data_IF_786000863222
#
_entry.id   IF_786000863222
#
_cell.length_a   1.000
_cell.length_b   1.000
_cell.length_c   1.000
_cell.angle_alpha   90.00
_cell.angle_beta   90.00
_cell.angle_gamma   90.00
#
_symmetry.space_group_name_H-M   'P 1'
#
loop_
_entity.id
_entity.type
_entity.pdbx_description
1 polymer ?
#
# COMPACT_ATOMS: atom_id res chain seq x y z
N UNK A 1 1.07 -15.71 -19.82
CA UNK A 1 0.61 -16.56 -19.14
C UNK A 1 0.27 -16.22 -17.98
N UNK A 2 -0.40 -14.53 -17.62
CA UNK A 2 -0.96 -13.55 -16.87
C UNK A 2 -1.49 -12.61 -17.43
N UNK A 3 -2.62 -12.72 -18.12
CA UNK A 3 -3.70 -11.51 -18.52
C UNK A 3 -4.59 -11.45 -17.75
N UNK A 4 -5.08 -9.98 -17.81
CA UNK A 4 -5.78 -8.93 -16.89
C UNK A 4 -5.73 -9.13 -15.84
N UNK A 5 -5.11 -8.55 -15.11
CA UNK A 5 -5.24 -9.21 -13.07
C UNK A 5 -5.91 -8.72 -12.77
N UNK A 6 -7.37 -9.28 -12.15
CA UNK A 6 -8.07 -8.47 -10.99
C UNK A 6 -7.10 -8.75 -9.83
N UNK A 7 -7.47 -7.06 -9.31
CA UNK A 7 -6.40 -6.55 -8.50
C UNK A 7 -7.27 -7.32 -6.87
N UNK A 8 -8.35 -7.66 -7.21
CA UNK A 8 -9.34 -8.15 -6.31
C UNK A 8 -8.22 -9.58 -5.43
N UNK A 9 -7.54 -10.11 -6.37
CA UNK A 9 -7.15 -11.72 -5.94
C UNK A 9 -6.01 -11.90 -5.16
N UNK A 10 -5.94 -12.43 -4.35
CA UNK A 10 -4.34 -12.37 -3.78
C UNK A 10 -4.22 -14.37 -4.68
N UNK A 11 -2.65 -14.49 -4.27
CA UNK A 11 -1.74 -15.19 -5.39
C UNK A 11 -0.69 -15.95 -4.70
N UNK A 12 -1.00 -17.11 -5.03
CA UNK A 12 0.46 -18.18 -5.05
C UNK A 12 0.62 -18.33 -5.75
N UNK A 13 2.64 -18.41 -6.33
CA UNK A 13 2.92 -19.21 -7.35
C UNK A 13 3.90 -19.81 -7.24
N UNK A 14 4.00 -20.96 -7.45
CA UNK A 14 4.85 -22.54 -7.02
C UNK A 14 5.94 -22.39 -8.41
N UNK A 15 7.35 -22.79 -8.52
CA UNK A 15 7.81 -22.46 -9.64
C UNK A 15 8.79 -23.71 -9.10
N UNK A 16 8.65 -24.51 -10.29
CA UNK A 16 9.95 -25.60 -10.34
C UNK A 16 10.74 -25.14 -11.59
N UNK A 17 12.08 -25.01 -11.24
CA UNK A 17 13.48 -24.70 -11.52
C UNK A 17 13.65 -25.87 -13.24
N UNK A 18 13.66 -25.61 -13.88
CA UNK A 18 14.47 -26.66 -15.20
C UNK A 18 15.69 -26.45 -14.72
N UNK A 19 16.49 -25.04 -14.84
CA UNK A 19 17.83 -25.09 -14.79
C UNK A 19 17.97 -23.93 -14.00
N UNK A 20 19.01 -23.78 -12.65
CA UNK A 20 19.78 -23.28 -12.15
C UNK A 20 20.92 -23.18 -12.32
N UNK A 21 21.02 -21.83 -12.56
CA UNK A 21 22.84 -21.44 -12.46
C UNK A 21 23.50 -20.85 -11.66
N UNK A 22 24.49 -20.82 -11.63
CA UNK A 22 25.38 -20.41 -10.34
C UNK A 22 26.45 -19.50 -10.96
N UNK A 23 26.58 -18.48 -10.97
CA UNK A 23 27.56 -16.98 -12.10
C UNK A 23 28.36 -17.20 -10.47
N UNK A 24 29.93 -16.92 -11.06
CA UNK A 24 30.75 -16.78 -10.42
C UNK A 24 31.94 -18.11 -9.44
N UNK A 25 32.15 -18.23 -8.38
CA UNK A 25 32.89 -18.96 -7.81
C UNK A 25 31.83 -19.82 -7.02
N UNK A 26 32.38 -20.83 -6.18
CA UNK A 26 31.34 -21.89 -5.36
C UNK A 26 31.62 -21.34 -4.30
N UNK A 27 32.01 -20.47 -3.49
CA UNK A 27 31.73 -19.81 -2.52
C UNK A 27 31.23 -18.86 -2.46
N UNK A 28 30.35 -17.98 -3.33
CA UNK A 28 29.57 -17.56 -3.86
C UNK A 28 28.07 -17.97 -3.57
N UNK A 29 27.80 -18.08 -2.00
CA UNK A 29 26.60 -19.27 -2.21
C UNK A 29 25.01 -18.04 -2.09
N UNK A 30 25.02 -16.82 -2.50
CA UNK A 30 23.49 -15.73 -2.99
C UNK A 30 23.97 -16.02 -4.04
N UNK A 31 24.73 -16.12 -5.23
CA UNK A 31 24.63 -16.55 -6.76
C UNK A 31 23.94 -17.33 -7.24
N UNK A 32 22.47 -17.74 -6.98
CA UNK A 32 21.69 -18.92 -7.60
C UNK A 32 20.89 -18.55 -7.92
N UNK A 33 21.00 -18.20 -9.10
CA UNK A 33 19.61 -17.73 -10.16
C UNK A 33 18.81 -18.77 -10.83
N UNK A 34 17.54 -18.65 -10.95
CA UNK A 34 16.95 -19.90 -11.91
C UNK A 34 16.69 -19.10 -13.12
N UNK A 35 17.28 -20.11 -14.36
CA UNK A 35 17.37 -19.54 -15.52
C UNK A 35 16.18 -19.70 -16.45
N UNK A 36 15.68 -21.42 -16.28
CA UNK A 36 14.39 -21.71 -16.95
C UNK A 36 13.64 -22.29 -15.85
N UNK A 37 12.39 -22.56 -16.07
CA UNK A 37 11.40 -22.78 -15.68
C UNK A 37 10.91 -23.79 -16.19
N UNK A 38 10.42 -25.28 -15.35
CA UNK A 38 9.93 -25.98 -15.73
C UNK A 38 8.05 -26.11 -15.78
N UNK A 39 8.12 -26.08 -14.67
CA UNK A 39 6.70 -26.10 -14.34
C UNK A 39 6.55 -24.57 -13.64
N UNK A 40 4.90 -24.20 -14.09
CA UNK A 40 4.73 -23.05 -12.97
C UNK A 40 3.62 -23.52 -12.37
N UNK A 41 2.50 -23.21 -11.54
CA UNK A 41 1.41 -23.44 -11.32
C UNK A 41 1.24 -22.28 -9.93
N UNK A 42 0.35 -21.52 -10.43
CA UNK A 42 -0.74 -20.35 -9.87
C UNK A 42 -1.73 -20.70 -9.08
N UNK A 43 -2.16 -20.61 -7.82
CA UNK A 43 -3.39 -20.43 -7.51
C UNK A 43 -3.86 -19.02 -6.72
N UNK A 44 -5.17 -18.79 -7.33
CA UNK A 44 -5.94 -17.49 -7.26
C UNK A 44 -7.28 -17.87 -6.56
N UNK A 45 -7.25 -17.25 -5.21
CA UNK A 45 -8.37 -16.79 -4.90
C UNK A 45 -8.92 -15.45 -4.24
N UNK A 46 -10.43 -15.30 -4.14
CA UNK A 46 -11.20 -13.63 -3.49
C UNK A 46 -11.39 -14.22 -2.38
N UNK A 47 -11.57 -13.32 -1.53
CA UNK A 47 -12.38 -13.42 -0.41
C UNK A 47 -13.42 -12.43 -0.75
N UNK A 48 -14.73 -12.31 -0.60
CA UNK A 48 -15.38 -11.76 -1.03
C UNK A 48 -16.98 -11.56 0.37
N UNK A 49 -16.31 -12.16 1.11
CA UNK A 49 -17.28 -12.08 2.64
C UNK A 49 -17.05 -10.92 2.98
N UNK A 50 -18.04 -9.73 3.31
CA UNK A 50 -18.05 -8.68 3.93
C UNK A 50 -17.62 -8.60 5.71
N UNK A 51 -17.42 -9.64 6.36
CA UNK A 51 -17.04 -9.64 7.53
C UNK A 51 -15.49 -9.86 7.78
N UNK A 52 -15.03 -10.47 6.60
CA UNK A 52 -13.35 -11.21 6.44
C UNK A 52 -12.96 -9.53 6.02
N UNK A 53 -13.95 -8.85 4.90
CA UNK A 53 -13.35 -7.69 4.42
C UNK A 53 -13.08 -6.28 6.17
N UNK A 54 -13.77 -6.76 6.63
CA UNK A 54 -13.97 -5.36 7.91
C UNK A 54 -12.88 -5.99 9.19
N UNK A 55 -12.77 -7.49 9.02
CA UNK A 55 -11.72 -7.56 10.03
C UNK A 55 -10.76 -7.08 9.79
N UNK A 56 -9.88 -6.92 8.24
CA UNK A 56 -8.83 -6.11 8.43
C UNK A 56 -8.88 -4.98 8.84
N UNK A 57 -9.83 -4.28 8.64
CA UNK A 57 -9.67 -2.55 9.43
C UNK A 57 -9.15 -2.76 10.33
N UNK A 58 -9.28 -3.77 11.60
CA UNK A 58 -8.91 -3.20 12.49
C UNK A 58 -7.65 -3.56 13.14
N UNK A 59 -6.66 -4.19 12.26
CA UNK A 59 -5.41 -3.51 12.30
C UNK A 59 -5.07 -2.27 12.13
N UNK A 60 -5.44 -1.07 11.10
CA UNK A 60 -5.34 0.04 11.18
C UNK A 60 -5.56 0.61 11.84
N UNK A 61 -6.65 0.46 13.27
CA UNK A 61 -6.60 0.98 14.30
C UNK A 61 -5.70 0.79 15.44
N UNK A 62 -5.16 -0.27 15.52
CA UNK A 62 -3.70 -0.96 16.38
C UNK A 62 -2.44 0.24 15.61
N UNK A 63 -2.30 -0.38 14.50
CA UNK A 63 -1.38 0.74 13.86
C UNK A 63 -1.53 2.41 13.83
N UNK A 64 -2.27 2.98 13.70
CA UNK A 64 -2.49 4.20 14.67
C UNK A 64 -2.16 4.54 15.87
N UNK A 65 -3.20 3.68 17.11
CA UNK A 65 -2.26 4.01 18.08
C UNK A 65 -1.26 4.00 18.43
N UNK A 66 -0.61 2.93 17.71
CA UNK A 66 1.23 2.49 17.64
C UNK A 66 1.56 3.68 17.09
N UNK A 67 1.11 4.46 16.02
CA UNK A 67 2.14 5.45 15.86
C UNK A 67 2.06 6.97 16.33
N UNK A 68 0.31 6.65 17.42
CA UNK A 68 0.38 8.13 17.79
C UNK A 68 1.62 8.02 19.61
N UNK A 69 1.09 6.70 19.68
CA UNK A 69 2.17 6.20 21.09
C UNK A 69 3.43 6.04 21.39
N UNK A 70 4.16 6.70 19.35
CA UNK A 70 5.59 7.39 19.34
C UNK A 70 5.82 8.97 19.39
N UNK A 71 4.48 9.05 19.19
CA UNK A 71 4.80 10.73 20.03
C UNK A 71 5.23 10.93 21.22
N UNK A 72 6.36 11.40 21.43
CA UNK A 72 6.58 12.05 22.90
C UNK A 72 5.31 13.07 23.35
N UNK A 73 5.11 12.84 24.67
CA UNK A 73 3.93 13.70 25.42
C UNK A 73 4.10 15.09 25.38
N UNK A 74 5.03 15.36 25.55
CA UNK A 74 5.72 16.93 25.44
C UNK A 74 6.01 17.46 24.08
N UNK A 75 5.97 16.80 23.11
CA UNK A 75 6.12 17.52 21.60
C UNK A 75 5.00 17.36 20.54
N UNK A 76 4.98 18.09 19.92
CA UNK A 76 3.94 18.19 18.82
C UNK A 76 4.11 17.62 17.47
N UNK A 77 3.93 16.62 17.14
CA UNK A 77 3.99 15.76 16.02
C UNK A 77 2.91 15.41 15.30
N UNK A 78 3.14 14.48 13.84
CA UNK A 78 2.28 14.22 12.98
C UNK A 78 2.38 12.74 12.66
N UNK A 79 1.88 11.77 12.47
CA UNK A 79 2.11 10.48 12.65
C UNK A 79 1.98 10.07 11.00
N UNK A 80 2.79 9.68 10.02
CA UNK A 80 2.49 9.53 8.98
C UNK A 80 2.58 7.31 8.77
N UNK A 81 1.27 6.79 8.35
CA UNK A 81 1.28 5.33 8.50
C UNK A 81 1.48 4.88 6.93
N UNK A 82 2.05 3.86 6.39
CA UNK A 82 2.22 3.70 5.05
C UNK A 82 1.78 2.47 5.51
N UNK A 83 1.16 1.77 4.15
CA UNK A 83 0.83 0.24 4.10
C UNK A 83 0.26 0.27 2.65
N UNK A 84 0.85 -0.85 2.23
CA UNK A 84 0.68 -1.37 0.67
C UNK A 84 -0.86 -1.59 0.11
N UNK A 85 -1.30 -1.71 -0.79
CA UNK A 85 -2.50 -2.04 -1.40
C UNK A 85 -2.62 -2.87 -2.56
N UNK A 86 -2.39 -4.24 -2.31
CA UNK A 86 -2.56 -5.38 -2.11
C UNK A 86 -3.73 -6.42 -2.43
N UNK A 87 -4.89 -5.89 -2.17
CA UNK A 87 -5.84 -6.72 -1.74
C UNK A 87 -7.13 -6.13 -3.05
N UNK A 88 -6.89 -5.19 -4.23
CA UNK A 88 -7.53 -4.99 -4.82
C UNK A 88 -8.39 -3.52 -5.38
N UNK A 89 -9.11 -3.04 -6.24
CA UNK A 89 -9.67 -1.80 -6.34
C UNK A 89 -11.09 -2.05 -5.03
N UNK A 90 -12.11 -2.97 -5.07
CA UNK A 90 -13.13 -2.70 -4.61
C UNK A 90 -12.98 -2.86 -2.85
N UNK A 91 -12.15 -4.37 -2.41
CA UNK A 91 -11.52 -3.75 -1.18
C UNK A 91 -10.82 -2.90 -0.76
N UNK A 92 -10.33 -2.18 -1.04
CA UNK A 92 -9.26 -0.67 -0.96
C UNK A 92 -10.02 0.28 -0.27
N UNK A 93 -10.81 -0.11 -1.70
CA UNK A 93 -12.28 1.70 -1.27
C UNK A 93 -13.09 0.78 -0.03
N UNK A 94 -13.36 -0.16 0.17
CA UNK A 94 -14.12 -0.44 1.64
C UNK A 94 -13.07 0.22 2.50
N UNK A 95 -11.62 -0.63 2.81
CA UNK A 95 -11.04 -0.52 3.59
C UNK A 95 -10.74 1.25 3.89
N UNK A 96 -10.38 1.96 2.52
CA UNK A 96 -10.27 3.57 3.01
C UNK A 96 -12.16 4.04 3.33
N UNK A 97 -12.80 3.59 2.67
CA UNK A 97 -13.88 3.94 3.97
C UNK A 97 -14.15 3.74 5.32
N UNK A 98 -13.69 2.89 5.54
CA UNK A 98 -13.50 2.25 7.14
C UNK A 98 -12.30 3.11 7.87
N UNK A 99 -11.08 2.95 7.16
CA UNK A 99 -10.14 4.11 7.68
C UNK A 99 -10.34 5.26 8.12
N UNK A 100 -10.85 6.05 6.87
CA UNK A 100 -11.59 7.50 7.24
C UNK A 100 -12.86 7.85 8.54
N UNK A 101 -14.06 6.54 8.49
CA UNK A 101 -14.53 6.27 10.06
C UNK A 101 -13.67 6.19 11.24
N UNK A 102 -13.06 5.48 11.14
CA UNK A 102 -12.02 4.82 12.16
C UNK A 102 -11.10 5.97 12.61
N UNK A 103 -10.08 7.13 11.85
CA UNK A 103 -9.28 8.27 11.89
C UNK A 103 -10.63 9.02 12.56
N UNK A 104 -11.63 9.62 12.02
CA UNK A 104 -12.19 10.67 12.42
C UNK A 104 -12.87 10.43 13.46
N UNK A 105 -12.99 9.38 13.98
CA UNK A 105 -13.56 9.13 15.28
C UNK A 105 -12.40 8.65 16.64
N UNK A 106 -11.66 9.09 16.13
CA UNK A 106 -10.24 8.26 16.93
C UNK A 106 -10.14 9.66 18.03
N UNK A 107 -10.08 9.32 18.90
CA UNK A 107 -9.77 10.08 20.21
C UNK A 107 -8.51 10.39 20.53
N UNK A 108 -7.67 11.04 20.51
CA UNK A 108 -6.56 11.68 20.59
C UNK A 108 -6.40 13.03 21.43
N UNK A 109 -7.43 13.57 22.23
CA UNK A 109 -7.16 14.48 23.18
C UNK A 109 -5.92 14.89 23.97
N UNK A 110 -5.91 13.59 24.34
CA UNK A 110 -4.85 12.97 25.93
C UNK A 110 -3.39 13.32 24.85
N UNK A 111 -2.98 13.54 23.85
CA UNK A 111 -1.95 13.71 22.79
C UNK A 111 -1.44 14.97 22.07
N UNK A 112 -0.52 14.95 22.02
CA UNK A 112 -0.07 16.16 21.47
C UNK A 112 0.50 15.95 20.15
N UNK A 113 -0.62 14.88 18.69
CA UNK A 113 -0.21 14.50 17.94
C UNK A 113 -1.21 15.45 16.94
N UNK A 114 -0.96 16.75 15.92
CA UNK A 114 -2.07 17.12 15.14
C UNK A 114 -2.68 16.83 14.40
N UNK A 115 -1.97 15.67 13.40
CA UNK A 115 -3.06 15.04 12.60
C UNK A 115 -2.02 13.64 11.96
N UNK A 116 -2.51 12.99 11.14
CA UNK A 116 -2.45 11.50 10.89
C UNK A 116 -2.07 11.76 9.34
N UNK A 117 -0.98 11.36 8.41
CA UNK A 117 -1.14 10.73 6.98
C UNK A 117 -1.25 9.64 7.02
N UNK A 118 -2.23 9.21 5.99
CA UNK A 118 -2.38 8.13 5.48
C UNK A 118 -1.52 7.52 4.29
N UNK A 119 -0.88 7.00 3.31
CA UNK A 119 0.00 6.74 3.15
C UNK A 119 -0.18 5.05 2.08
N UNK A 120 -1.28 5.00 1.51
CA UNK A 120 -2.09 3.58 0.39
C UNK A 120 -1.00 3.80 -0.95
N UNK A 121 0.02 2.78 -0.88
CA UNK A 121 1.01 2.54 -1.82
C UNK A 121 0.82 0.87 -2.71
N UNK A 122 0.22 1.51 -3.92
CA UNK A 122 0.76 0.45 -4.85
C UNK A 122 2.05 -0.10 -5.49
N UNK A 123 2.52 -1.12 -5.68
CA UNK A 123 3.85 -1.32 -6.81
C UNK A 123 3.20 -2.00 -7.85
N UNK A 124 3.74 -1.40 -8.91
CA UNK A 124 3.41 -1.51 -10.62
C UNK A 124 4.74 -2.71 -11.45
N UNK A 125 4.91 -3.74 -11.15
CA UNK A 125 6.14 -4.34 -11.43
C UNK A 125 5.68 -4.48 -13.02
N UNK A 126 6.76 -4.15 -13.97
CA UNK A 126 6.87 -4.42 -15.31
C UNK A 126 7.87 -5.38 -15.60
N UNK A 127 8.27 -5.99 -16.89
CA UNK A 127 9.39 -6.85 -17.49
C UNK A 127 10.74 -6.08 -17.21
N UNK A 128 10.71 -5.25 -17.58
CA UNK A 128 11.77 -4.41 -17.85
C UNK A 128 12.06 -2.98 -16.67
N UNK A 129 10.99 -2.89 -16.20
CA UNK A 129 10.80 -1.25 -15.25
C UNK A 129 10.09 -1.33 -13.92
N UNK A 130 9.71 -0.89 -12.97
CA UNK A 130 8.49 -0.77 -12.11
C UNK A 130 8.46 0.92 -11.96
N UNK A 131 6.95 0.82 -11.82
CA UNK A 131 6.25 2.03 -11.22
C UNK A 131 5.33 2.32 -9.67
N UNK A 132 5.53 3.15 -9.10
CA UNK A 132 4.49 3.26 -8.05
C UNK A 132 3.68 3.83 -8.22
N UNK A 133 2.58 4.15 -7.24
CA UNK A 133 1.78 4.69 -6.79
C UNK A 133 1.20 4.67 -5.69
N UNK A 134 1.06 6.47 -5.07
CA UNK A 134 0.65 6.38 -3.65
C UNK A 134 -0.32 8.16 -3.45
N UNK A 135 -1.35 6.95 -3.12
CA UNK A 135 -2.74 7.80 -2.48
C UNK A 135 -2.59 8.37 -1.12
N UNK A 136 -2.59 9.67 -0.67
CA UNK A 136 -2.09 10.23 0.51
C UNK A 136 -3.72 10.47 0.87
N UNK A 137 -4.16 10.06 1.84
CA UNK A 137 -5.04 10.77 3.06
C UNK A 137 -4.47 11.32 4.51
N UNK A 138 -5.08 12.68 4.50
CA UNK A 138 -4.64 13.19 5.44
C UNK A 138 -6.06 13.45 6.69
N UNK A 139 -5.77 13.12 7.65
CA UNK A 139 -6.55 13.49 8.84
C UNK A 139 -6.26 14.55 9.58
N UNK A 140 -6.89 15.56 9.90
CA UNK A 140 -5.97 16.68 11.09
C UNK A 140 -7.23 17.00 12.31
N UNK A 141 -6.60 17.26 12.70
CA UNK A 141 -7.08 17.95 14.22
C UNK A 141 -7.51 18.99 14.20
N UNK A 142 -6.30 19.83 13.42
CA UNK A 142 -6.10 21.43 13.55
C UNK A 142 -6.62 21.47 11.84
N UNK A 143 -7.40 22.58 11.74
CA UNK A 143 -7.77 23.30 10.09
C UNK A 143 -6.25 23.41 9.47
N UNK A 144 -6.32 23.43 8.12
CA UNK A 144 -4.89 23.76 7.44
C UNK A 144 -3.87 23.13 7.62
N UNK A 145 -3.69 21.76 8.62
CA UNK A 145 -2.38 20.69 8.37
C UNK A 145 -1.66 20.97 7.46
N UNK A 146 -1.97 21.07 6.18
CA UNK A 146 -1.33 21.04 5.11
C UNK A 146 -0.35 22.05 4.88
N UNK A 147 -1.39 23.27 5.10
CA UNK A 147 -0.76 24.73 5.44
C UNK A 147 0.17 25.18 6.73
N UNK A 148 0.15 23.84 7.79
CA UNK A 148 1.41 23.86 8.79
C UNK A 148 2.75 23.32 8.30
N UNK A 149 2.23 22.23 7.55
CA UNK A 149 3.14 21.34 7.73
C UNK A 149 3.18 21.33 5.94
N UNK A 150 4.39 22.10 5.03
CA UNK A 150 4.13 22.14 3.75
C UNK A 150 4.86 20.95 2.98
N UNK A 151 5.24 19.75 3.71
CA UNK A 151 5.91 19.09 3.30
C UNK A 151 5.45 18.23 2.30
N UNK A 152 5.94 17.51 1.15
CA UNK A 152 5.85 16.50 -0.23
C UNK A 152 4.41 16.24 0.69
N UNK A 153 3.19 16.07 0.06
CA UNK A 153 2.09 14.85 -0.08
C UNK A 153 2.58 13.13 0.16
N UNK A 154 3.21 13.14 -1.04
CA UNK A 154 3.83 11.81 -1.17
C UNK A 154 4.63 11.97 -0.49
N UNK A 155 5.09 10.62 0.55
CA UNK A 155 6.22 10.13 0.83
C UNK A 155 6.98 9.63 -0.29
N UNK A 156 6.81 9.00 -1.00
CA UNK A 156 7.69 8.33 -2.19
C UNK A 156 7.59 9.52 -3.67
N UNK A 157 7.59 10.18 -3.52
CA UNK A 157 8.00 11.68 -4.37
C UNK A 157 9.57 11.57 -4.84
N UNK A 158 9.58 11.13 -5.82
CA UNK A 158 10.75 11.88 -6.34
C UNK A 158 10.93 12.29 -8.03
N UNK A 159 11.40 13.38 -8.04
CA UNK A 159 11.43 14.51 -8.85
C UNK A 159 10.38 15.07 -9.55
N UNK A 160 9.39 14.89 -10.54
CA UNK A 160 8.18 15.43 -11.01
C UNK A 160 7.34 14.72 -11.21
N UNK A 161 7.04 13.71 -9.67
CA UNK A 161 5.67 12.49 -9.79
C UNK A 161 4.33 13.54 -10.16
N UNK A 162 3.57 13.03 -10.85
CA UNK A 162 2.21 13.78 -11.32
C UNK A 162 1.61 13.57 -10.17
N UNK A 163 1.38 14.70 -9.17
CA UNK A 163 0.05 14.74 -8.14
C UNK A 163 -1.08 15.04 -8.97
N UNK A 164 -2.33 13.91 -8.16
CA UNK A 164 -3.92 14.44 -9.43
C UNK A 164 -4.62 14.34 -8.01
N UNK A 165 -4.79 15.53 -8.00
CA UNK A 165 -5.74 16.23 -6.64
C UNK A 165 -6.86 15.57 -6.76
N UNK A 166 -7.83 14.91 -5.97
CA UNK A 166 -9.30 14.65 -5.76
C UNK A 166 -9.37 13.15 -6.19
N UNK A 167 -8.42 12.56 -6.43
CA UNK A 167 -8.20 11.23 -7.12
C UNK A 167 -7.19 10.27 -6.71
N UNK A 168 -7.22 9.04 -6.30
CA UNK A 168 -7.19 7.82 -5.66
C UNK A 168 -6.30 6.71 -6.72
N UNK A 169 -4.96 6.18 -6.77
CA UNK A 169 -4.09 5.54 -8.05
C UNK A 169 -5.54 4.34 -8.25
N UNK A 170 -6.06 3.87 -7.30
CA UNK A 170 -7.09 2.72 -7.55
C UNK A 170 -8.25 3.40 -8.60
N UNK A 171 -8.41 4.43 -8.26
CA UNK A 171 -9.06 5.24 -9.08
C UNK A 171 -9.21 5.46 -10.69
N UNK A 172 -7.69 5.79 -11.04
CA UNK A 172 -7.22 5.83 -11.92
C UNK A 172 -6.88 4.20 -12.78
N UNK A 173 -6.45 3.22 -11.74
CA UNK A 173 -6.46 1.56 -12.45
C UNK A 173 -7.97 1.75 -12.97
N UNK A 174 -9.19 1.89 -12.18
CA UNK A 174 -10.27 1.31 -12.69
C UNK A 174 -11.17 2.10 -13.84
N UNK A 175 -10.48 3.52 -14.17
CA UNK A 175 -10.65 4.19 -15.03
C UNK A 175 -9.79 3.60 -16.68
N UNK A 176 -8.85 3.21 -16.45
CA UNK A 176 -7.93 2.73 -17.44
C UNK A 176 -8.15 1.10 -17.93
N UNK A 177 -8.56 0.06 -16.76
CA UNK A 177 -9.47 -1.00 -17.29
C UNK A 177 -11.06 -0.65 -18.04
N UNK A 178 -11.75 0.50 -17.63
CA UNK A 178 -12.82 0.63 -18.24
C UNK A 178 -12.65 1.29 -19.83
N UNK A 179 -11.64 0.93 -20.09
CA UNK A 179 -11.47 1.60 -21.76
C UNK A 179 -11.06 0.67 -23.05
N UNK A 180 -11.10 -0.48 -21.87
CA UNK A 180 -10.57 -1.37 -22.82
C UNK A 180 -11.51 -2.23 -22.52
#
# INVERSE_FOLDING_TARGET
>A
MFGDIDSNEKRNISTIAKRVIRPGTQDDILNMFVKDIDKCVGAQWRCDHEISLGSRSKHFKSLLNDGIQQIPPDRAGVVHIWYETCDGIEVEELRRNKNVENISAYDASNTTVLGVFLHAVNYYPFEDDYEWAETVQDFARIPHLMELFPMQSLMLASGSTQEIEGDTHWGQDKAAKSMW
#
